data_IF_093073922508
#
_entry.id   IF_093073922508
#
_cell.length_a   1.000
_cell.length_b   1.000
_cell.length_c   1.000
_cell.angle_alpha   90.00
_cell.angle_beta   90.00
_cell.angle_gamma   90.00
#
_symmetry.space_group_name_H-M   'P 1'
#
loop_
_entity.id
_entity.type
_entity.pdbx_description
1 polymer ?
#
# COMPACT_ATOMS: atom_id res chain seq x y z
N UNK A 1 -25.25 11.94 -5.85
CA UNK A 1 -24.12 12.07 -4.87
C UNK A 1 -22.60 11.71 -4.98
N UNK A 2 -21.53 12.60 -4.73
CA UNK A 2 -20.50 12.22 -5.08
C UNK A 2 -19.81 11.04 -4.17
N UNK A 3 -18.95 10.00 -5.13
CA UNK A 3 -17.88 9.33 -3.97
C UNK A 3 -17.52 10.04 -3.03
N UNK A 4 -17.04 9.85 -1.57
CA UNK A 4 -15.98 9.92 -0.89
C UNK A 4 -14.54 9.59 -1.71
N UNK A 5 -13.73 10.58 -1.18
CA UNK A 5 -12.15 9.81 -1.60
C UNK A 5 -11.66 8.65 -1.84
N UNK A 6 -11.16 8.24 -2.08
CA UNK A 6 -10.74 7.03 -1.94
C UNK A 6 -8.42 6.92 -1.73
N UNK A 7 -8.63 6.44 -0.30
CA UNK A 7 -6.83 6.71 -0.14
C UNK A 7 -6.55 4.76 -0.84
N UNK A 8 -5.66 5.18 -1.53
CA UNK A 8 -4.60 3.67 -0.68
C UNK A 8 -3.52 3.87 -0.14
N UNK A 9 -3.51 2.92 1.09
CA UNK A 9 -2.23 2.03 1.73
C UNK A 9 -1.52 1.55 1.15
N UNK A 10 -0.24 2.13 0.45
CA UNK A 10 0.85 1.48 0.63
C UNK A 10 1.80 0.88 1.90
N UNK A 11 2.62 0.27 1.79
CA UNK A 11 3.80 -0.05 2.66
C UNK A 11 4.07 -1.43 2.46
N UNK A 12 5.07 -1.66 3.48
CA UNK A 12 6.04 -2.94 3.47
C UNK A 12 5.12 -4.14 4.09
N UNK A 13 4.30 -5.17 4.29
CA UNK A 13 3.01 -5.92 4.98
C UNK A 13 3.94 -6.61 6.24
N UNK A 14 4.92 -6.25 6.65
CA UNK A 14 5.81 -5.95 7.67
C UNK A 14 4.91 -5.33 9.06
N UNK A 15 4.08 -4.10 8.42
CA UNK A 15 3.46 -2.83 9.20
C UNK A 15 2.10 -3.18 9.42
N UNK A 16 1.22 -4.67 8.80
CA UNK A 16 0.30 -4.58 8.52
C UNK A 16 -0.71 -4.20 9.57
N UNK A 17 0.06 -3.78 10.87
CA UNK A 17 -0.91 -3.60 12.05
C UNK A 17 -1.05 -2.07 11.98
N UNK A 18 0.42 -1.48 11.57
CA UNK A 18 0.32 0.20 11.47
C UNK A 18 -1.07 0.51 10.22
N UNK A 19 -1.11 -0.59 8.93
CA UNK A 19 -1.76 -0.26 8.40
C UNK A 19 -3.24 -0.46 8.59
N UNK A 20 -3.50 -1.25 9.47
CA UNK A 20 -4.95 -1.72 9.86
C UNK A 20 -5.49 0.01 11.29
N UNK A 21 -4.48 0.46 11.55
CA UNK A 21 -4.75 1.58 12.46
C UNK A 21 -4.85 2.72 11.35
N UNK A 22 -4.31 3.09 10.41
CA UNK A 22 -4.33 3.86 9.44
C UNK A 22 -5.73 3.77 8.46
N UNK A 23 -6.26 2.65 8.31
CA UNK A 23 -7.27 2.30 7.94
C UNK A 23 -7.91 2.59 8.78
N UNK A 24 -7.88 2.22 9.97
CA UNK A 24 -9.83 2.81 10.93
C UNK A 24 -9.78 3.76 10.87
N UNK A 25 -8.59 4.87 10.98
CA UNK A 25 -8.69 6.44 10.73
C UNK A 25 -9.18 6.93 9.52
N UNK A 26 -8.78 6.20 8.79
CA UNK A 26 -9.44 6.93 7.32
C UNK A 26 -10.63 6.56 7.06
N UNK A 27 -11.13 5.37 7.01
CA UNK A 27 -12.75 5.32 7.09
C UNK A 27 -13.29 5.86 7.92
N UNK A 28 -12.80 6.16 9.32
CA UNK A 28 -13.63 7.04 10.80
C UNK A 28 -13.98 8.60 10.45
N UNK A 29 -12.29 8.67 8.75
CA UNK A 29 -12.99 10.01 8.41
C UNK A 29 -13.62 10.29 7.59
N UNK A 30 -14.43 9.00 6.82
CA UNK A 30 -15.70 9.04 5.57
C UNK A 30 -15.02 9.04 4.39
N UNK A 31 -13.31 8.19 4.70
CA UNK A 31 -12.65 7.89 3.26
C UNK A 31 -12.83 6.55 3.09
N UNK A 32 -13.14 6.32 1.59
CA UNK A 32 -13.01 5.22 0.73
C UNK A 32 -11.04 4.27 1.10
N UNK A 33 -11.41 3.51 2.00
CA UNK A 33 -9.67 2.69 1.86
C UNK A 33 -9.48 1.50 0.95
N UNK A 34 -8.58 1.55 0.42
CA UNK A 34 -8.05 0.37 -0.15
C UNK A 34 -6.57 -0.11 0.15
N UNK A 35 -6.00 -1.55 0.29
CA UNK A 35 -4.63 -1.54 0.87
C UNK A 35 -4.38 -3.11 0.69
N UNK A 36 -3.37 -3.36 1.01
CA UNK A 36 -2.56 -4.77 0.62
C UNK A 36 -3.45 -5.73 1.92
N UNK A 37 -3.81 -6.49 0.88
CA UNK A 37 -4.95 -7.97 1.75
C UNK A 37 -4.13 -9.11 1.96
N UNK A 38 -2.82 -9.10 1.46
CA UNK A 38 -2.68 -10.57 2.02
C UNK A 38 -0.94 -10.21 2.54
N UNK A 39 -0.80 -10.42 3.58
CA UNK A 39 0.70 -10.61 4.12
C UNK A 39 1.55 -12.03 3.81
N UNK A 40 2.62 -10.89 2.91
CA UNK A 40 3.47 -12.10 2.54
C UNK A 40 4.82 -12.00 3.11
N UNK A 41 4.77 -11.74 4.71
CA UNK A 41 5.57 -12.13 5.05
C UNK A 41 5.98 -12.96 6.31
N UNK A 42 4.35 -13.60 6.50
CA UNK A 42 4.11 -14.70 7.45
C UNK A 42 4.14 -15.52 6.73
N UNK A 43 4.39 -16.73 7.05
CA UNK A 43 4.17 -17.98 6.33
C UNK A 43 2.41 -18.46 5.92
N UNK A 44 2.31 -18.99 4.53
CA UNK A 44 1.21 -19.37 4.71
C UNK A 44 1.25 -20.54 4.17
N UNK A 45 -0.15 -21.54 3.89
CA UNK A 45 -0.27 -22.96 2.85
C UNK A 45 0.10 -22.85 1.46
N UNK A 46 -0.62 -21.21 1.23
CA UNK A 46 -0.71 -20.95 -0.43
C UNK A 46 0.66 -20.49 -1.09
N UNK A 47 1.76 -20.65 -0.28
CA UNK A 47 3.00 -19.81 -0.21
C UNK A 47 4.33 -20.86 -0.20
N UNK A 48 4.01 -22.28 0.29
CA UNK A 48 4.68 -23.33 0.36
C UNK A 48 5.58 -23.24 -0.32
N UNK A 49 5.62 -23.03 -2.10
CA UNK A 49 6.59 -23.33 -2.94
C UNK A 49 7.08 -21.87 -3.43
N UNK A 50 8.47 -21.74 -3.03
CA UNK A 50 9.22 -20.45 -3.37
C UNK A 50 8.82 -19.74 -5.01
N UNK A 51 8.65 -20.68 -5.88
CA UNK A 51 8.24 -19.66 -7.27
C UNK A 51 6.58 -19.67 -7.66
N UNK A 52 6.07 -20.57 -6.64
CA UNK A 52 4.57 -19.89 -6.50
C UNK A 52 4.51 -18.45 -5.43
N UNK A 53 5.51 -18.62 -4.57
CA UNK A 53 5.27 -17.39 -3.86
C UNK A 53 5.81 -16.17 -4.65
N UNK A 54 6.61 -15.87 -5.41
CA UNK A 54 7.47 -15.43 -6.06
C UNK A 54 6.56 -14.70 -7.40
N UNK A 55 5.45 -15.76 -8.19
CA UNK A 55 4.36 -15.56 -8.64
C UNK A 55 2.90 -14.57 -8.47
N UNK A 56 2.90 -14.89 -7.39
CA UNK A 56 2.02 -14.10 -5.95
C UNK A 56 2.43 -13.47 -5.80
N UNK A 57 3.60 -12.81 -5.42
CA UNK A 57 3.77 -11.26 -5.16
C UNK A 57 4.14 -10.47 -6.31
N UNK A 58 4.38 -10.96 -7.57
CA UNK A 58 4.03 -10.01 -8.87
C UNK A 58 2.90 -9.57 -9.28
N UNK A 59 1.89 -10.84 -8.48
CA UNK A 59 0.58 -10.86 -9.22
C UNK A 59 0.06 -9.06 -8.39
N UNK A 60 0.10 -9.70 -6.92
CA UNK A 60 -0.01 -8.99 -5.71
C UNK A 60 0.47 -7.49 -5.95
N UNK A 61 1.79 -7.27 -6.43
CA UNK A 61 2.69 -5.55 -6.98
C UNK A 61 1.23 -5.15 -8.08
N UNK A 62 1.00 -5.70 -9.03
CA UNK A 62 0.32 -5.32 -10.20
C UNK A 62 -1.37 -4.83 -9.87
N UNK A 63 -1.75 -5.77 -9.19
CA UNK A 63 -3.11 -5.29 -8.23
C UNK A 63 -3.14 -4.39 -7.57
N UNK A 64 -1.64 -3.79 -6.73
CA UNK A 64 -1.71 -3.28 -5.57
C UNK A 64 -1.89 -1.62 -6.82
N UNK A 65 -0.51 -2.10 -8.05
CA UNK A 65 -0.95 -1.01 -8.94
C UNK A 65 -1.87 -0.52 -9.62
N UNK A 66 -2.92 -1.81 -9.46
CA UNK A 66 -4.23 -1.23 -9.70
C UNK A 66 -5.23 -0.28 -9.09
N UNK A 67 -4.82 -0.64 -7.42
CA UNK A 67 -5.25 0.16 -6.53
C UNK A 67 -4.97 1.31 -6.35
N UNK A 68 -3.83 1.84 -6.58
CA UNK A 68 -2.68 3.25 -6.76
C UNK A 68 -3.41 3.68 -8.06
N UNK A 69 -3.79 3.14 -9.01
CA UNK A 69 -4.70 4.32 -10.30
C UNK A 69 -5.74 4.43 -9.57
N UNK A 70 -6.54 4.00 -9.05
CA UNK A 70 -8.10 3.82 -9.12
C UNK A 70 -7.82 5.14 -7.60
N UNK A 71 -7.01 5.12 -6.71
CA UNK A 71 -7.32 6.08 -5.48
C UNK A 71 -7.01 7.50 -5.90
N UNK A 72 -7.83 8.24 -5.24
CA UNK A 72 -7.21 9.67 -5.06
C UNK A 72 -5.90 10.41 -4.17
N UNK A 73 -5.52 9.50 -3.79
CA UNK A 73 -4.46 9.68 -2.70
C UNK A 73 -3.71 8.77 -2.02
N UNK A 74 -2.47 8.80 -1.77
CA UNK A 74 -1.56 7.40 -1.23
C UNK A 74 -0.82 7.83 -0.11
N UNK A 75 -1.40 6.77 0.94
CA UNK A 75 -0.79 7.02 2.39
C UNK A 75 0.69 6.36 2.58
N UNK A 76 1.38 6.48 2.88
CA UNK A 76 2.71 5.41 2.95
C UNK A 76 2.46 4.85 4.26
N UNK A 77 2.39 3.71 4.72
CA UNK A 77 2.72 3.61 6.20
C UNK A 77 3.70 3.08 6.92
N UNK A 78 4.61 2.85 7.38
CA UNK A 78 5.81 2.24 8.48
C UNK A 78 7.00 3.38 8.15
N UNK A 79 7.79 2.92 9.11
CA UNK A 79 9.39 3.52 9.38
C UNK A 79 10.40 2.98 8.50
N UNK A 80 9.95 2.29 7.42
CA UNK A 80 11.06 2.00 6.62
C UNK A 80 10.12 2.27 5.04
N UNK A 81 10.97 2.18 4.11
CA UNK A 81 10.55 2.43 2.75
C UNK A 81 11.60 1.34 2.20
N UNK A 82 10.93 -0.55 1.40
CA UNK A 82 11.14 -1.24 0.46
C UNK A 82 11.42 -0.84 -1.01
N UNK A 83 12.07 -1.62 -1.83
CA UNK A 83 11.99 -1.33 -3.34
C UNK A 83 10.25 -1.73 -3.65
N UNK A 84 9.41 -2.09 -3.46
CA UNK A 84 8.27 -2.51 -3.39
C UNK A 84 7.34 -1.10 -3.79
N UNK A 85 7.77 -1.13 -2.41
CA UNK A 85 7.07 0.53 -1.69
C UNK A 85 7.31 1.66 -2.31
N UNK A 86 8.44 1.77 -2.63
CA UNK A 86 9.50 2.77 -3.04
C UNK A 86 9.07 2.78 -4.97
N UNK A 87 8.68 1.52 -5.28
CA UNK A 87 8.36 1.31 -7.11
C UNK A 87 6.36 1.71 -6.78
N UNK A 88 5.94 1.90 -6.15
CA UNK A 88 4.55 2.25 -5.48
C UNK A 88 4.51 3.93 -5.33
N UNK A 89 5.86 4.22 -4.38
CA UNK A 89 5.85 6.02 -4.46
C UNK A 89 5.85 6.01 -5.74
N UNK A 90 7.38 5.91 -6.65
CA UNK A 90 7.27 6.65 -7.95
C UNK A 90 5.89 6.45 -8.61
N UNK A 91 5.37 5.21 -8.82
CA UNK A 91 4.54 4.95 -9.55
C UNK A 91 3.24 5.88 -9.38
N UNK A 92 3.02 6.58 -8.10
CA UNK A 92 2.06 7.38 -7.39
C UNK A 92 2.24 8.41 -8.28
N UNK A 93 3.80 8.90 -7.76
CA UNK A 93 4.15 10.22 -8.21
C UNK A 93 4.04 10.79 -9.58
N UNK A 94 4.03 9.46 -10.57
CA UNK A 94 4.03 9.62 -11.87
C UNK A 94 2.43 9.48 -12.47
N UNK A 95 1.40 9.25 -11.89
CA UNK A 95 0.22 9.42 -11.65
C UNK A 95 -0.24 10.77 -11.26
N UNK A 96 0.79 11.40 -10.93
CA UNK A 96 0.32 12.92 -10.22
C UNK A 96 -0.54 13.23 -8.75
N UNK A 97 -0.68 11.71 -8.28
CA UNK A 97 -1.21 11.82 -6.73
C UNK A 97 -0.81 11.87 -5.88
N UNK A 98 -1.41 12.85 -5.03
CA UNK A 98 -0.33 13.02 -3.77
C UNK A 98 0.08 11.94 -2.86
N UNK A 99 1.30 12.31 -2.33
CA UNK A 99 1.69 10.96 -1.43
C UNK A 99 1.87 11.33 -0.22
N UNK A 100 1.06 11.13 1.14
CA UNK A 100 1.67 11.28 2.44
C UNK A 100 2.39 10.31 3.15
N UNK A 101 3.41 10.46 4.31
CA UNK A 101 3.93 9.48 5.07
C UNK A 101 3.61 9.10 6.36
N UNK A 102 3.23 8.00 7.11
CA UNK A 102 3.17 8.18 8.69
C UNK A 102 4.58 8.92 9.34
N UNK A 103 5.31 8.30 8.62
CA UNK A 103 6.50 8.66 8.82
C UNK A 103 7.67 9.61 7.53
N UNK A 104 7.53 11.04 7.67
CA UNK A 104 7.96 11.89 7.04
C UNK A 104 9.80 11.18 6.88
N UNK A 105 10.13 11.15 7.39
CA UNK A 105 11.88 10.99 7.40
C UNK A 105 12.30 9.68 6.02
N UNK A 106 11.17 8.93 5.90
CA UNK A 106 11.50 7.63 4.61
C UNK A 106 10.65 8.35 3.59
N UNK A 107 10.31 9.46 3.04
CA UNK A 107 10.23 9.59 1.79
C UNK A 107 11.04 9.97 0.85
N UNK A 108 11.10 8.99 0.08
CA UNK A 108 12.76 8.96 -0.63
C UNK A 108 13.00 10.32 -1.33
N UNK A 109 12.36 11.38 -1.85
CA UNK A 109 12.21 12.56 -2.54
C UNK A 109 11.94 13.74 -1.65
N UNK A 110 12.31 13.66 0.13
CA UNK A 110 12.42 14.60 0.88
C UNK A 110 13.57 15.30 0.95
#
# INVERSE_FOLDING_TARGET
>A
MRLPPIVVICGSTRFMTEMAEADLRETSAGRIVVKPGVDTKSPHGLRSDPAEADALKARLGDLHRAKIRLADEVLVVGAYVGDSTRAEIAYARSLGKPVRFTHPDVDPDA
#
